data_IF_763607564787
#
_entry.id   IF_763607564787
#
_cell.length_a   1.000
_cell.length_b   1.000
_cell.length_c   1.000
_cell.angle_alpha   90.00
_cell.angle_beta   90.00
_cell.angle_gamma   90.00
#
_symmetry.space_group_name_H-M   'P 1'
#
loop_
_entity.id
_entity.type
_entity.pdbx_description
1 polymer ?
#
# COMPACT_ATOMS: atom_id res chain seq x y z
N UNK A 1 -3.97 -37.72 -48.35
CA UNK A 1 -4.33 -36.30 -48.42
C UNK A 1 -5.29 -36.15 -47.09
N UNK A 2 -4.65 -35.65 -46.60
CA UNK A 2 -4.67 -34.04 -46.63
C UNK A 2 -3.98 -32.58 -45.48
N UNK A 3 -3.17 -31.76 -45.97
CA UNK A 3 -2.12 -31.60 -45.16
C UNK A 3 -3.29 -30.09 -44.70
N UNK A 4 -3.86 -29.76 -43.95
CA UNK A 4 -4.01 -28.91 -43.81
C UNK A 4 -3.11 -27.48 -43.17
N UNK A 5 -2.74 -26.79 -44.18
CA UNK A 5 -1.68 -25.70 -43.94
C UNK A 5 -2.36 -24.66 -42.89
N UNK A 6 -1.54 -24.33 -41.97
CA UNK A 6 -1.75 -22.86 -40.88
C UNK A 6 -2.21 -22.09 -41.92
N UNK A 7 -3.06 -20.98 -41.75
CA UNK A 7 -3.35 -19.48 -42.24
C UNK A 7 -2.41 -18.91 -41.99
N UNK A 8 -1.26 -18.30 -42.43
CA UNK A 8 -0.68 -17.13 -42.26
C UNK A 8 -1.45 -15.97 -41.87
N UNK A 9 -0.77 -15.44 -40.78
CA UNK A 9 -1.49 -13.69 -40.58
C UNK A 9 -1.62 -12.59 -41.62
N UNK A 10 -2.56 -11.72 -41.35
CA UNK A 10 -2.73 -10.57 -43.05
C UNK A 10 -1.21 -9.74 -42.49
N UNK A 11 -1.15 -8.95 -43.49
CA UNK A 11 0.11 -8.07 -43.37
C UNK A 11 -0.31 -6.83 -42.59
N UNK A 12 0.64 -6.57 -41.76
CA UNK A 12 0.05 -5.11 -40.90
C UNK A 12 -0.65 -5.87 -39.60
N UNK A 13 -0.83 -6.77 -39.14
CA UNK A 13 -1.41 -7.25 -37.57
C UNK A 13 0.16 -6.91 -36.66
N UNK A 14 -0.08 -5.98 -36.07
CA UNK A 14 0.61 -5.42 -35.00
C UNK A 14 1.06 -6.60 -33.90
N UNK A 15 2.25 -7.60 -33.61
CA UNK A 15 2.11 -8.97 -32.85
C UNK A 15 2.18 -8.14 -31.49
N UNK A 16 0.69 -8.74 -30.97
CA UNK A 16 0.08 -8.53 -29.78
C UNK A 16 1.20 -9.34 -28.64
N UNK A 17 1.64 -8.53 -28.02
CA UNK A 17 3.04 -8.70 -27.09
C UNK A 17 2.88 -10.76 -26.04
N UNK A 18 3.85 -10.86 -26.63
CA UNK A 18 3.90 -12.60 -26.62
C UNK A 18 4.17 -12.69 -24.66
N UNK A 19 3.15 -13.61 -24.18
CA UNK A 19 3.27 -13.96 -22.78
C UNK A 19 4.34 -14.89 -22.37
N UNK A 20 5.36 -14.50 -22.43
CA UNK A 20 6.68 -15.27 -22.20
C UNK A 20 6.88 -15.68 -20.73
N UNK A 21 6.13 -14.98 -20.01
CA UNK A 21 6.70 -15.38 -18.02
C UNK A 21 5.35 -15.95 -17.43
N UNK A 22 5.89 -17.16 -16.67
CA UNK A 22 5.13 -17.55 -15.94
C UNK A 22 4.98 -17.91 -14.45
N UNK A 23 4.17 -17.33 -14.11
CA UNK A 23 3.77 -17.15 -12.64
C UNK A 23 3.11 -18.44 -12.21
N UNK A 24 3.91 -19.32 -10.96
CA UNK A 24 3.00 -20.18 -10.53
C UNK A 24 3.29 -20.00 -8.67
N UNK A 25 1.75 -20.52 -8.44
CA UNK A 25 1.83 -20.53 -6.70
C UNK A 25 1.07 -22.08 -6.48
N UNK A 26 1.47 -22.81 -4.88
CA UNK A 26 0.93 -23.81 -5.24
C UNK A 26 -0.35 -23.33 -4.05
N UNK A 27 -0.99 -24.04 -3.82
CA UNK A 27 -2.53 -24.30 -3.37
C UNK A 27 -3.00 -25.35 -2.99
N UNK A 28 -3.59 -25.59 -1.29
CA UNK A 28 -4.21 -25.89 -1.09
C UNK A 28 -5.79 -26.68 -1.90
N UNK A 29 -6.55 -27.26 -1.36
CA UNK A 29 -7.95 -28.19 -1.83
C UNK A 29 -8.47 -26.84 -1.99
N UNK A 30 -8.80 -26.16 -0.40
CA UNK A 30 -9.73 -25.28 -0.17
C UNK A 30 -9.69 -23.75 -0.99
N UNK A 31 -8.28 -23.80 -0.61
CA UNK A 31 -7.85 -22.42 -1.51
C UNK A 31 -8.32 -22.37 -3.37
N UNK A 32 -8.04 -23.53 -3.00
CA UNK A 32 -8.03 -23.94 -4.77
C UNK A 32 -9.80 -23.77 -5.64
N UNK A 33 -10.84 -24.58 -4.26
CA UNK A 33 -11.87 -24.59 -4.85
C UNK A 33 -12.70 -23.20 -4.67
N UNK A 34 -12.04 -22.34 -3.38
CA UNK A 34 -12.39 -21.20 -3.65
C UNK A 34 -11.88 -20.31 -4.52
N UNK A 35 -11.18 -20.66 -5.48
CA UNK A 35 -10.38 -19.34 -6.30
C UNK A 35 -11.23 -19.83 -7.43
N UNK A 36 -12.19 -21.27 -7.45
CA UNK A 36 -12.66 -21.59 -8.56
C UNK A 36 -13.75 -21.04 -8.47
N UNK A 37 -14.42 -21.02 -7.76
CA UNK A 37 -15.93 -20.22 -7.22
C UNK A 37 -16.02 -19.50 -7.77
N UNK A 38 -15.03 -18.20 -6.79
CA UNK A 38 -14.97 -16.94 -7.39
C UNK A 38 -14.82 -16.46 -9.38
N UNK A 39 -13.94 -17.58 -9.54
CA UNK A 39 -13.66 -17.72 -11.09
C UNK A 39 -15.25 -17.55 -11.84
N UNK A 40 -15.96 -19.02 -11.17
CA UNK A 40 -17.10 -18.78 -11.42
C UNK A 40 -18.10 -17.86 -11.59
N UNK A 41 -18.32 -17.21 -10.77
CA UNK A 41 -19.14 -15.71 -10.25
C UNK A 41 -18.89 -14.59 -11.62
N UNK A 42 -17.37 -15.20 -11.44
CA UNK A 42 -16.56 -13.32 -12.59
C UNK A 42 -17.36 -13.88 -14.11
N UNK A 43 -17.67 -15.20 -14.94
CA UNK A 43 -17.71 -15.51 -16.30
C UNK A 43 -16.74 -16.00 -16.83
N UNK A 44 -15.60 -15.52 -15.90
CA UNK A 44 -14.15 -15.30 -16.78
C UNK A 44 -13.33 -16.98 -16.63
N UNK A 45 -12.56 -16.82 -17.54
CA UNK A 45 -11.95 -18.37 -17.56
C UNK A 45 -10.49 -17.90 -16.94
N UNK A 46 -10.49 -18.96 -15.97
CA UNK A 46 -9.32 -19.06 -14.84
C UNK A 46 -7.98 -18.12 -15.17
N UNK A 47 -7.38 -18.67 -16.30
CA UNK A 47 -6.49 -18.00 -16.62
C UNK A 47 -6.55 -16.15 -16.68
N UNK A 48 -7.89 -15.85 -17.16
CA UNK A 48 -7.50 -14.69 -17.14
C UNK A 48 -8.26 -14.16 -16.15
N UNK A 49 -9.17 -14.12 -14.79
CA UNK A 49 -9.51 -14.16 -13.73
C UNK A 49 -8.15 -14.00 -13.27
N UNK A 50 -7.48 -14.83 -12.89
CA UNK A 50 -6.10 -14.91 -11.93
C UNK A 50 -5.05 -13.67 -12.55
N UNK A 51 -5.12 -13.95 -13.93
CA UNK A 51 -3.97 -12.14 -14.55
C UNK A 51 -4.83 -11.08 -14.14
N UNK A 52 -6.17 -10.87 -13.95
CA UNK A 52 -6.80 -9.72 -13.58
C UNK A 52 -6.65 -9.78 -11.99
N UNK A 53 -6.64 -11.23 -11.81
CA UNK A 53 -6.54 -10.84 -9.88
C UNK A 53 -5.49 -10.14 -9.38
N UNK A 54 -4.38 -10.84 -10.30
CA UNK A 54 -2.43 -10.40 -10.40
C UNK A 54 -2.19 -8.93 -10.23
N UNK A 55 -2.91 -8.75 -11.45
CA UNK A 55 -3.22 -7.12 -11.78
C UNK A 55 -3.77 -6.23 -10.57
N UNK A 56 -4.88 -6.72 -10.51
CA UNK A 56 -5.53 -5.71 -9.54
C UNK A 56 -5.26 -5.78 -8.20
N UNK A 57 -4.95 -6.71 -7.94
CA UNK A 57 -4.11 -6.78 -6.40
C UNK A 57 -3.42 -5.62 -6.00
N UNK A 58 -3.72 -4.73 -5.29
CA UNK A 58 -3.23 -3.01 -4.50
C UNK A 58 -2.45 -4.03 -3.23
N UNK A 59 -1.44 -3.60 -3.43
CA UNK A 59 -0.82 -3.51 -2.21
C UNK A 59 -0.89 -3.19 -1.06
N UNK A 60 -1.57 -3.42 -0.26
CA UNK A 60 -2.31 -2.20 0.72
C UNK A 60 -0.60 -2.03 1.40
N UNK A 61 -0.12 -1.09 1.18
CA UNK A 61 1.31 -0.38 2.50
C UNK A 61 0.10 0.01 3.85
N UNK A 62 0.49 -0.72 4.76
CA UNK A 62 -0.26 -0.75 6.22
C UNK A 62 -0.05 1.38 6.58
N UNK A 63 1.78 1.54 6.04
CA UNK A 63 2.45 3.23 6.21
C UNK A 63 3.26 3.12 4.89
N UNK A 64 2.94 4.26 4.74
CA UNK A 64 4.08 4.67 3.72
C UNK A 64 5.35 5.08 4.18
N UNK A 65 6.52 4.78 3.58
CA UNK A 65 7.86 5.14 4.49
C UNK A 65 7.97 6.74 5.20
N UNK A 66 6.93 7.56 4.49
CA UNK A 66 7.11 8.92 4.73
C UNK A 66 5.61 8.95 6.31
N UNK A 67 4.87 8.15 5.93
CA UNK A 67 3.86 8.21 7.38
C UNK A 67 4.48 7.55 8.45
N UNK A 68 5.43 6.44 8.45
CA UNK A 68 6.36 6.42 9.00
C UNK A 68 7.62 7.07 9.67
N UNK A 69 7.89 7.76 9.17
CA UNK A 69 8.94 9.00 9.27
C UNK A 69 8.19 10.03 10.13
N UNK A 70 6.58 10.41 9.82
CA UNK A 70 6.00 11.27 10.85
C UNK A 70 5.42 10.25 12.33
N UNK A 71 5.20 9.37 11.81
CA UNK A 71 5.38 8.53 13.25
C UNK A 71 6.74 8.78 14.24
N UNK A 72 7.43 8.87 13.77
CA UNK A 72 9.19 8.56 14.33
C UNK A 72 9.25 9.93 15.03
N UNK A 73 8.68 11.35 14.33
CA UNK A 73 9.26 12.44 14.69
C UNK A 73 8.03 12.79 15.72
N UNK A 74 6.90 12.22 15.80
CA UNK A 74 5.66 12.58 16.89
C UNK A 74 6.37 11.89 17.91
N UNK A 75 6.57 10.63 17.87
CA UNK A 75 7.95 10.04 18.99
C UNK A 75 8.68 10.76 20.05
N UNK A 76 9.53 10.94 18.65
CA UNK A 76 10.56 12.28 19.77
C UNK A 76 9.81 13.11 20.24
N UNK A 77 8.91 13.73 19.65
CA UNK A 77 8.16 14.94 20.37
C UNK A 77 7.97 14.43 21.84
N UNK A 78 7.17 13.41 22.05
CA UNK A 78 7.36 13.14 23.48
C UNK A 78 8.24 12.81 24.14
N UNK A 79 9.81 12.72 23.79
CA UNK A 79 10.90 13.10 24.70
C UNK A 79 10.81 14.37 25.07
N UNK A 80 10.79 15.37 23.70
CA UNK A 80 10.92 16.73 23.99
C UNK A 80 9.44 16.74 25.40
N UNK A 81 8.70 16.47 24.89
CA UNK A 81 7.55 16.89 26.27
C UNK A 81 7.58 16.51 27.66
N UNK A 82 8.48 14.94 27.64
CA UNK A 82 9.47 14.58 28.79
C UNK A 82 10.50 15.85 29.62
N UNK A 83 11.14 16.10 28.87
CA UNK A 83 12.22 16.99 29.17
C UNK A 83 11.39 18.47 29.36
N UNK A 84 10.81 19.04 28.93
CA UNK A 84 9.77 20.28 29.37
C UNK A 84 9.33 19.99 30.44
N UNK A 85 8.40 18.63 30.79
CA UNK A 85 7.97 18.79 32.04
C UNK A 85 8.93 18.39 33.26
N UNK A 86 10.28 18.20 33.37
CA UNK A 86 11.02 17.92 33.82
C UNK A 86 12.03 19.27 34.67
N UNK A 87 11.79 20.13 33.12
CA UNK A 87 12.21 21.32 33.29
C UNK A 87 11.61 22.54 34.22
N UNK A 88 9.90 22.06 33.80
CA UNK A 88 9.49 23.25 34.38
C UNK A 88 9.28 22.38 35.95
N UNK A 89 8.93 21.06 36.32
CA UNK A 89 9.19 21.00 37.89
C UNK A 89 10.87 21.33 38.25
N UNK A 90 11.05 21.62 37.68
CA UNK A 90 12.55 21.89 38.59
C UNK A 90 12.90 23.87 38.39
N UNK A 91 12.30 24.79 37.44
CA UNK A 91 12.99 25.85 37.46
C UNK A 91 11.52 26.69 37.14
N UNK A 92 10.09 26.10 36.68
CA UNK A 92 8.62 26.83 37.31
C UNK A 92 8.33 26.56 35.71
N UNK A 93 7.07 26.57 35.49
CA UNK A 93 6.35 26.70 34.29
C UNK A 93 6.64 27.67 33.43
N UNK A 94 6.83 29.03 33.78
CA UNK A 94 7.16 30.35 33.28
C UNK A 94 8.31 29.73 32.12
N UNK A 95 9.42 29.00 32.45
CA UNK A 95 10.30 29.55 31.60
C UNK A 95 10.24 28.16 30.48
N UNK A 96 9.75 27.34 30.38
CA UNK A 96 9.03 26.22 29.65
C UNK A 96 8.05 26.27 28.78
N UNK A 97 7.22 27.69 28.47
CA UNK A 97 6.12 28.06 28.03
C UNK A 97 5.82 28.29 27.08
N UNK A 98 6.68 29.09 26.17
CA UNK A 98 6.90 29.19 24.92
C UNK A 98 7.58 28.22 24.00
N UNK A 99 8.59 27.14 24.87
CA UNK A 99 8.95 25.71 24.38
C UNK A 99 7.96 24.75 24.18
N UNK A 100 7.13 25.04 25.29
CA UNK A 100 5.53 23.97 24.77
C UNK A 100 4.65 24.81 24.09
N UNK A 101 4.45 25.74 24.12
CA UNK A 101 3.20 26.35 22.96
C UNK A 101 4.04 25.97 21.63
N UNK A 102 5.16 26.20 21.56
CA UNK A 102 5.85 25.98 19.97
C UNK A 102 5.68 24.46 19.52
N UNK A 103 5.99 23.46 20.94
CA UNK A 103 6.23 21.70 20.58
C UNK A 103 4.21 21.47 20.23
N UNK A 104 3.71 21.86 21.27
CA UNK A 104 2.04 21.96 20.79
C UNK A 104 1.44 22.18 19.29
N UNK A 105 2.28 23.24 18.94
CA UNK A 105 1.93 23.94 17.43
C UNK A 105 2.53 22.44 16.44
N UNK A 106 3.96 22.23 16.69
CA UNK A 106 4.56 21.04 15.76
C UNK A 106 3.86 19.87 15.71
N UNK A 107 3.48 19.68 17.34
CA UNK A 107 2.72 18.57 16.81
C UNK A 107 1.15 18.45 16.65
N UNK A 108 0.40 19.30 16.48
CA UNK A 108 -0.52 19.60 15.75
C UNK A 108 -0.69 19.77 14.51
N UNK A 109 0.49 20.09 13.68
CA UNK A 109 0.87 20.01 12.62
C UNK A 109 1.25 19.07 11.71
N UNK A 110 2.04 18.11 12.65
CA UNK A 110 2.49 16.54 12.04
C UNK A 110 0.93 15.89 12.09
N UNK A 111 0.15 16.06 13.08
CA UNK A 111 -1.05 15.29 13.52
C UNK A 111 -2.17 15.48 12.35
N UNK A 112 -2.11 16.60 11.51
CA UNK A 112 -3.16 16.87 10.59
C UNK A 112 -2.50 16.33 9.06
N UNK A 113 -1.34 16.41 9.22
CA UNK A 113 -0.66 15.82 7.77
C UNK A 113 -0.57 14.43 7.66
N UNK A 114 -0.72 13.76 8.79
CA UNK A 114 -1.12 12.20 9.15
C UNK A 114 -2.43 12.28 8.59
N UNK A 115 -3.32 12.98 9.07
CA UNK A 115 -4.86 12.84 9.30
C UNK A 115 -5.53 13.26 7.73
N UNK A 116 -4.57 13.93 6.98
CA UNK A 116 -5.06 13.99 5.63
C UNK A 116 -4.77 12.89 4.37
N UNK A 117 -3.48 12.27 4.88
CA UNK A 117 -3.48 10.80 4.06
C UNK A 117 -4.43 9.61 4.12
N UNK A 118 -4.94 9.28 5.33
CA UNK A 118 -6.05 8.68 5.57
C UNK A 118 -7.57 8.70 4.66
N UNK A 119 -7.79 10.14 4.17
CA UNK A 119 -8.86 10.55 3.72
C UNK A 119 -8.50 10.03 2.12
N UNK A 120 -7.43 9.64 1.87
CA UNK A 120 -7.22 9.62 0.06
C UNK A 120 -7.01 7.91 -0.28
N UNK A 121 -7.04 7.24 0.45
CA UNK A 121 -7.04 5.59 0.76
C UNK A 121 -8.63 5.11 0.15
#
# INVERSE_FOLDING_TARGET
>A
MTIIKRKKSPPGETKKPVKSCVVSVRLNDDEHKMVKEKCRESGRKLSDFWRQSLLKASVIQVATPEDMALLRQIGSMSNNLNQLAKRANEAGFKVVKWEMENLAINLKSLYLKLSDDWKHQ
#
